data_IF_701535256562
#
_entry.id   IF_701535256562
#
_cell.length_a   1.000
_cell.length_b   1.000
_cell.length_c   1.000
_cell.angle_alpha   90.00
_cell.angle_beta   90.00
_cell.angle_gamma   90.00
#
_symmetry.space_group_name_H-M   'P 1'
#
loop_
_entity.id
_entity.type
_entity.pdbx_description
1 polymer ?
#
# COMPACT_ATOMS: atom_id res chain seq x y z
N UNK A 1 9.56 14.08 -28.40
CA UNK A 1 8.68 13.22 -27.98
C UNK A 1 7.47 14.10 -27.25
N UNK A 2 6.66 13.83 -27.47
CA UNK A 2 5.12 13.89 -26.67
C UNK A 2 5.06 13.90 -24.89
N UNK A 3 4.84 15.19 -24.65
CA UNK A 3 4.78 14.26 -22.89
C UNK A 3 3.77 14.71 -22.53
N UNK A 4 3.43 13.75 -21.82
CA UNK A 4 2.15 14.21 -20.87
C UNK A 4 2.07 15.17 -19.98
N UNK A 5 1.09 15.76 -19.46
CA UNK A 5 1.08 17.07 -19.13
C UNK A 5 0.53 16.36 -17.39
N UNK A 6 -0.41 15.37 -17.24
CA UNK A 6 -0.94 15.02 -15.87
C UNK A 6 -0.57 13.58 -16.12
N UNK A 7 -0.14 12.76 -14.75
CA UNK A 7 0.06 11.10 -14.78
C UNK A 7 -0.84 11.05 -13.54
N UNK A 8 -1.61 9.83 -13.67
CA UNK A 8 -2.26 9.39 -12.77
C UNK A 8 -1.76 7.77 -12.64
N UNK A 9 -1.28 7.90 -11.45
CA UNK A 9 -1.39 6.14 -10.72
C UNK A 9 -2.04 6.24 -9.84
N UNK A 10 -2.57 4.62 -9.81
CA UNK A 10 -3.16 4.08 -9.08
C UNK A 10 -2.76 2.94 -8.87
N UNK A 11 -3.20 2.60 -7.35
CA UNK A 11 -2.10 1.55 -6.79
C UNK A 11 -3.74 0.91 -6.50
N UNK A 12 -3.96 -0.37 -7.00
CA UNK A 12 -5.04 -1.60 -6.16
C UNK A 12 -4.30 -1.99 -5.09
N UNK A 13 -4.43 -1.69 -4.14
CA UNK A 13 -3.95 -2.35 -2.96
C UNK A 13 -3.84 -3.45 -2.80
N UNK A 14 -2.63 -4.25 -2.69
CA UNK A 14 -2.77 -5.80 -2.77
C UNK A 14 -3.14 -6.64 -3.71
N UNK A 15 -3.07 -5.96 -5.40
CA UNK A 15 -3.81 -6.73 -6.13
C UNK A 15 -2.64 -7.74 -7.17
N UNK A 16 -2.45 -8.62 -6.61
CA UNK A 16 -1.51 -9.56 -7.11
C UNK A 16 -1.57 -10.50 -8.28
N UNK A 17 -0.94 -10.98 -9.01
CA UNK A 17 -1.44 -11.84 -10.48
C UNK A 17 -0.62 -12.89 -10.69
N UNK A 18 -0.22 -13.65 -9.52
CA UNK A 18 0.63 -14.77 -9.41
C UNK A 18 1.74 -14.73 -8.50
N UNK A 19 2.21 -16.12 -7.88
CA UNK A 19 3.52 -16.30 -7.10
C UNK A 19 4.71 -15.60 -7.54
N UNK A 20 5.42 -14.83 -6.83
CA UNK A 20 6.69 -14.84 -7.28
C UNK A 20 7.97 -15.48 -7.31
N UNK A 21 8.94 -15.86 -8.33
CA UNK A 21 10.14 -16.94 -8.33
C UNK A 21 10.76 -17.12 -7.03
N UNK A 22 10.84 -16.21 -5.83
CA UNK A 22 11.10 -16.47 -4.60
C UNK A 22 9.64 -16.45 -3.54
N UNK A 23 8.47 -16.63 -3.51
CA UNK A 23 7.54 -16.71 -3.54
C UNK A 23 7.62 -17.80 -1.99
N UNK A 24 8.20 -18.92 -2.35
CA UNK A 24 8.50 -20.19 -1.81
C UNK A 24 9.26 -19.85 -0.02
N UNK A 25 10.13 -18.99 -0.58
CA UNK A 25 10.92 -18.19 0.52
C UNK A 25 10.01 -17.87 1.32
N UNK A 26 9.31 -17.05 1.40
CA UNK A 26 8.08 -16.56 1.75
C UNK A 26 6.67 -17.38 2.89
N UNK A 27 7.28 -18.36 2.08
CA UNK A 27 5.64 -19.19 2.59
C UNK A 27 4.80 -19.03 1.77
N UNK A 28 4.67 -18.38 0.84
CA UNK A 28 3.73 -18.34 -0.32
C UNK A 28 3.70 -18.81 -2.00
N UNK A 29 3.75 -19.95 -1.45
CA UNK A 29 4.15 -20.88 -2.64
C UNK A 29 2.53 -21.06 -3.40
N UNK A 30 2.17 -20.84 -4.40
CA UNK A 30 1.12 -21.22 -5.18
C UNK A 30 -0.22 -19.59 -5.03
N UNK A 31 -0.07 -18.56 -4.52
CA UNK A 31 -0.42 -17.38 -4.43
C UNK A 31 -0.72 -16.82 -5.92
N UNK A 32 -1.69 -16.45 -5.67
CA UNK A 32 -2.74 -15.29 -6.76
C UNK A 32 -3.64 -15.07 -6.92
N UNK A 33 -3.70 -13.70 -6.01
CA UNK A 33 -4.93 -12.78 -5.40
C UNK A 33 -5.80 -12.77 -6.54
N UNK A 34 -5.53 -11.82 -7.82
CA UNK A 34 -6.86 -11.99 -8.87
C UNK A 34 -6.80 -13.31 -9.13
N UNK A 35 -6.12 -14.15 -9.48
CA UNK A 35 -6.67 -15.35 -10.16
C UNK A 35 -7.60 -16.66 -9.40
N UNK A 36 -7.10 -16.61 -8.19
CA UNK A 36 -8.23 -17.19 -7.03
C UNK A 36 -9.24 -16.58 -6.94
N UNK A 37 -9.34 -14.99 -6.57
CA UNK A 37 -10.55 -14.30 -6.87
C UNK A 37 -11.40 -14.62 -8.01
N UNK A 38 -11.32 -14.73 -9.37
CA UNK A 38 -11.75 -14.88 -10.33
C UNK A 38 -12.35 -16.54 -10.36
N UNK A 39 -11.84 -17.14 -10.19
CA UNK A 39 -12.14 -18.94 -9.84
C UNK A 39 -12.84 -19.37 -8.95
N UNK A 40 -12.68 -18.17 -7.43
CA UNK A 40 -13.84 -18.50 -6.25
C UNK A 40 -15.06 -18.02 -6.75
N UNK A 41 -15.58 -16.94 -7.76
CA UNK A 41 -16.51 -15.96 -8.20
C UNK A 41 -17.06 -17.30 -9.47
N UNK A 42 -16.08 -17.47 -10.52
CA UNK A 42 -16.67 -18.61 -11.11
C UNK A 42 -17.58 -19.90 -10.94
N UNK A 43 -16.73 -20.36 -10.07
CA UNK A 43 -17.02 -21.34 -8.85
C UNK A 43 -18.93 -21.45 -8.81
N UNK A 44 -19.21 -19.91 -8.43
CA UNK A 44 -20.33 -19.82 -7.72
C UNK A 44 -21.13 -19.93 -9.16
N UNK A 45 -20.89 -19.88 -10.06
CA UNK A 45 -21.88 -19.35 -11.24
C UNK A 45 -22.34 -17.41 -11.12
N UNK A 46 -21.55 -16.83 -10.47
CA UNK A 46 -21.27 -15.64 -10.71
C UNK A 46 -19.98 -15.11 -11.20
N UNK A 47 -19.13 -15.01 -11.99
CA UNK A 47 -18.17 -14.67 -12.72
C UNK A 47 -17.53 -13.46 -12.31
N UNK A 48 -16.71 -12.91 -11.79
CA UNK A 48 -15.63 -11.57 -11.87
C UNK A 48 -16.07 -11.14 -13.12
N UNK A 49 -16.87 -9.75 -13.06
CA UNK A 49 -17.18 -8.56 -13.86
C UNK A 49 -16.39 -7.23 -13.89
N UNK A 50 -15.28 -7.14 -14.57
CA UNK A 50 -14.13 -6.27 -14.93
C UNK A 50 -14.02 -5.70 -16.21
N UNK A 51 -14.89 -5.17 -16.94
CA UNK A 51 -14.92 -5.29 -18.14
C UNK A 51 -13.76 -4.33 -19.29
N UNK A 52 -13.42 -3.50 -18.00
CA UNK A 52 -12.92 -2.28 -18.62
C UNK A 52 -11.10 -2.61 -17.72
N UNK A 53 -11.09 -3.15 -16.86
CA UNK A 53 -9.45 -3.90 -16.25
C UNK A 53 -9.37 -4.68 -17.59
N UNK A 54 -10.53 -5.50 -17.90
CA UNK A 54 -10.23 -6.46 -19.58
C UNK A 54 -9.75 -5.98 -20.45
N UNK A 55 -10.12 -4.74 -20.79
CA UNK A 55 -9.70 -3.94 -22.14
C UNK A 55 -8.90 -3.60 -21.52
N UNK A 56 -7.72 -3.00 -20.63
CA UNK A 56 -7.16 -2.58 -20.28
C UNK A 56 -5.82 -4.06 -20.34
N UNK A 57 -6.02 -5.02 -20.52
CA UNK A 57 -4.81 -6.38 -21.01
C UNK A 57 -4.78 -6.95 -19.45
N UNK A 58 -5.13 -6.50 -18.34
CA UNK A 58 -5.12 -7.60 -17.48
C UNK A 58 -5.61 -8.90 -17.82
N UNK A 59 -6.67 -9.37 -17.90
CA UNK A 59 -6.47 -10.98 -18.63
C UNK A 59 -6.11 -11.73 -19.44
N UNK A 60 -5.31 -10.72 -19.96
CA UNK A 60 -4.03 -11.05 -20.73
C UNK A 60 -2.03 -11.09 -20.20
N UNK A 61 -2.45 -10.90 -18.73
CA UNK A 61 -1.38 -10.84 -18.20
C UNK A 61 -1.67 -12.31 -17.59
N UNK A 62 -2.73 -12.99 -17.25
CA UNK A 62 -3.08 -14.17 -16.81
C UNK A 62 -4.17 -14.72 -16.77
N UNK A 63 -4.04 -16.14 -17.15
CA UNK A 63 -5.64 -16.47 -17.11
C UNK A 63 -6.82 -16.35 -15.96
N UNK A 64 -7.69 -16.03 -16.23
CA UNK A 64 -8.55 -15.45 -15.38
C UNK A 64 -10.21 -16.25 -15.45
N UNK A 65 -10.59 -17.10 -14.53
CA UNK A 65 -11.65 -18.02 -14.68
C UNK A 65 -12.88 -17.00 -15.40
N UNK A 66 -13.63 -17.57 -15.96
CA UNK A 66 -15.02 -16.72 -17.08
C UNK A 66 -14.30 -15.30 -17.66
N UNK A 67 -13.02 -14.86 -17.63
CA UNK A 67 -12.46 -13.79 -18.29
C UNK A 67 -11.92 -14.17 -19.49
N UNK A 68 -12.21 -13.92 -20.53
CA UNK A 68 -11.46 -13.75 -21.86
C UNK A 68 -10.65 -13.28 -22.25
N UNK A 69 -9.28 -12.77 -23.01
CA UNK A 69 -8.44 -12.05 -22.87
C UNK A 69 -8.61 -11.36 -24.18
N UNK A 70 -8.61 -10.13 -23.94
CA UNK A 70 -8.70 -8.86 -25.03
C UNK A 70 -8.13 -8.80 -26.10
N UNK A 71 -8.65 -8.98 -27.34
CA UNK A 71 -7.55 -9.53 -28.37
C UNK A 71 -6.74 -7.83 -29.39
N UNK A 72 -7.54 -6.78 -28.45
CA UNK A 72 -6.95 -5.54 -28.70
C UNK A 72 -7.13 -4.53 -27.57
N UNK A 73 -6.36 -4.34 -26.81
CA UNK A 73 -6.63 -3.51 -25.58
C UNK A 73 -6.18 -2.52 -25.62
N UNK A 74 -6.72 -1.37 -24.68
CA UNK A 74 -6.49 0.24 -24.78
C UNK A 74 -5.42 0.75 -25.07
N UNK A 75 -4.42 0.06 -24.18
CA UNK A 75 -3.44 0.85 -24.12
C UNK A 75 -1.85 -0.72 -24.09
N UNK A 76 -0.89 -0.47 -23.53
CA UNK A 76 0.15 -1.35 -23.04
C UNK A 76 -0.27 -2.05 -21.87
N UNK A 77 0.36 -3.39 -21.75
CA UNK A 77 0.24 -3.80 -20.31
C UNK A 77 1.34 -4.61 -19.98
N UNK A 78 1.61 -4.74 -19.30
CA UNK A 78 2.78 -5.83 -18.47
C UNK A 78 2.90 -6.35 -17.00
N UNK A 79 3.88 -7.76 -16.82
CA UNK A 79 4.40 -7.83 -15.73
C UNK A 79 5.22 -7.49 -14.70
N UNK A 80 5.20 -6.85 -13.77
CA UNK A 80 6.31 -6.36 -12.82
C UNK A 80 6.74 -7.53 -11.30
N UNK A 81 8.07 -7.78 -11.39
CA UNK A 81 8.63 -7.94 -10.30
C UNK A 81 9.03 -7.25 -9.26
N UNK A 82 8.74 -7.38 -8.07
CA UNK A 82 9.36 -6.35 -6.75
C UNK A 82 10.85 -7.32 -6.61
N UNK A 83 11.72 -6.25 -6.79
CA UNK A 83 13.17 -6.41 -6.53
C UNK A 83 13.12 -6.57 -5.38
N UNK A 84 12.91 -5.48 -4.27
CA UNK A 84 12.84 -5.25 -3.03
C UNK A 84 12.73 -6.68 -2.06
N UNK A 85 12.72 -6.85 -0.68
CA UNK A 85 13.05 -8.07 -0.19
C UNK A 85 11.76 -7.79 0.80
N UNK A 86 10.92 -7.01 0.53
CA UNK A 86 9.31 -6.59 1.19
C UNK A 86 8.82 -7.52 0.83
N UNK A 87 7.14 -7.29 1.32
CA UNK A 87 5.98 -7.77 0.15
C UNK A 87 5.01 -6.92 1.29
N UNK A 88 5.46 -5.42 1.41
CA UNK A 88 4.46 -5.00 2.68
C UNK A 88 4.49 -3.62 1.61
N UNK A 89 3.01 -3.01 2.47
CA UNK A 89 3.08 -1.44 1.69
C UNK A 89 3.99 -0.48 1.14
N UNK A 90 4.94 -0.39 2.21
CA UNK A 90 5.91 0.83 2.43
C UNK A 90 6.83 0.38 1.39
N UNK A 91 7.59 -0.95 1.34
CA UNK A 91 8.04 -1.75 0.44
C UNK A 91 7.63 -1.33 -1.39
N UNK A 92 6.75 -2.04 -1.05
CA UNK A 92 6.19 -1.68 -2.33
C UNK A 92 6.38 -0.27 -3.67
N UNK A 93 5.67 0.52 -2.23
CA UNK A 93 5.36 2.27 -3.05
C UNK A 93 6.65 2.96 -3.01
N UNK A 94 7.91 2.51 -1.89
CA UNK A 94 9.41 3.15 -2.38
C UNK A 94 9.52 2.60 -3.25
N UNK A 95 9.89 1.29 -4.28
CA UNK A 95 10.23 0.86 -4.74
C UNK A 95 9.40 1.59 -6.38
N UNK A 96 8.29 1.93 -6.27
CA UNK A 96 7.72 2.06 -7.02
C UNK A 96 8.67 3.86 -7.69
N UNK A 97 8.64 4.63 -6.93
CA UNK A 97 9.55 5.54 -6.85
C UNK A 97 10.61 5.42 -6.79
N UNK A 98 11.40 4.26 -6.78
CA UNK A 98 12.80 4.22 -7.00
C UNK A 98 13.72 3.64 -5.86
N UNK A 99 13.29 3.36 -4.60
CA UNK A 99 13.97 2.80 -3.82
C UNK A 99 14.15 1.49 -3.82
N UNK A 100 15.29 0.74 -3.65
CA UNK A 100 14.95 -0.85 -3.39
C UNK A 100 15.58 -1.10 -1.91
N UNK A 101 14.09 -2.36 -1.11
CA UNK A 101 14.78 -2.60 -0.10
C UNK A 101 15.56 -3.63 0.06
N UNK A 102 16.89 -3.46 0.43
CA UNK A 102 17.31 -4.63 0.16
C UNK A 102 17.36 -5.40 1.51
N UNK A 103 16.88 -5.05 2.92
CA UNK A 103 16.85 -5.92 4.16
C UNK A 103 15.13 -5.97 4.77
N UNK A 104 14.17 -6.53 4.56
CA UNK A 104 12.72 -6.40 4.64
C UNK A 104 12.60 -6.04 6.24
N UNK A 105 11.36 -5.05 6.50
CA UNK A 105 10.86 -4.75 8.06
C UNK A 105 10.96 -5.97 8.47
N UNK A 106 10.63 -5.78 9.46
CA UNK A 106 10.96 -7.18 11.01
C UNK A 106 9.33 -7.38 11.61
N UNK A 107 8.67 -8.23 11.15
CA UNK A 107 7.29 -8.64 11.84
C UNK A 107 8.13 -9.29 13.14
N UNK A 108 6.74 -9.16 13.90
CA UNK A 108 7.45 -10.17 15.42
C UNK A 108 5.92 -10.98 15.61
N UNK A 109 5.77 -12.12 14.92
CA UNK A 109 4.57 -12.99 15.25
C UNK A 109 4.08 -13.35 16.96
N UNK A 110 4.95 -13.40 17.09
CA UNK A 110 5.51 -14.41 18.65
C UNK A 110 5.09 -13.18 19.80
N UNK A 111 5.45 -11.81 19.34
CA UNK A 111 6.29 -10.61 19.94
C UNK A 111 7.34 -9.87 20.54
N UNK A 112 7.24 -8.99 20.74
CA UNK A 112 9.04 -8.17 20.30
C UNK A 112 9.91 -9.16 21.33
N UNK A 113 11.22 -8.93 20.76
CA UNK A 113 12.29 -9.69 21.82
C UNK A 113 12.00 -8.96 23.03
N UNK A 114 13.19 -9.75 23.83
CA UNK A 114 12.60 -9.62 25.54
C UNK A 114 14.31 -8.08 25.45
N UNK A 115 15.19 -8.10 24.62
CA UNK A 115 16.49 -6.62 24.48
C UNK A 115 15.51 -5.80 24.04
N UNK A 116 14.41 -5.62 23.32
CA UNK A 116 14.14 -4.86 23.06
C UNK A 116 12.86 -4.02 24.02
N UNK A 117 12.13 -5.03 24.80
CA UNK A 117 10.70 -4.95 25.76
C UNK A 117 12.14 -4.29 27.21
N UNK A 118 13.10 -4.73 27.46
CA UNK A 118 14.14 -4.36 28.65
C UNK A 118 14.14 -2.64 27.97
N UNK A 119 14.93 -2.42 26.79
CA UNK A 119 14.80 -1.40 26.16
C UNK A 119 14.25 -0.46 26.86
N UNK A 120 12.56 -0.50 26.22
CA UNK A 120 11.80 0.18 26.38
C UNK A 120 11.21 0.72 27.51
N UNK A 121 11.09 0.05 28.71
CA UNK A 121 11.01 -0.81 29.96
C UNK A 121 11.69 0.57 30.15
N UNK A 122 13.66 0.37 30.24
CA UNK A 122 14.34 1.83 30.74
C UNK A 122 14.18 2.94 30.31
N UNK A 123 13.76 3.05 29.26
CA UNK A 123 13.80 4.54 28.61
C UNK A 123 12.40 4.80 28.81
N UNK A 124 11.48 4.40 28.92
CA UNK A 124 9.77 4.94 29.04
C UNK A 124 9.56 4.91 30.70
N UNK A 125 10.34 4.16 31.63
CA UNK A 125 9.89 4.13 33.32
C UNK A 125 9.14 3.40 33.45
N UNK A 126 8.49 2.83 32.45
CA UNK A 126 6.87 1.56 32.60
C UNK A 126 7.41 0.35 32.27
N UNK A 127 6.92 -0.51 33.30
CA UNK A 127 6.94 -2.05 32.66
C UNK A 127 5.90 -1.70 30.98
N UNK A 128 6.30 -3.04 31.13
CA UNK A 128 5.24 -3.69 29.89
C UNK A 128 4.35 -4.75 29.86
N UNK A 129 3.20 -4.90 29.64
CA UNK A 129 1.85 -5.58 29.31
C UNK A 129 1.49 -5.67 27.75
N UNK A 130 1.11 -7.45 27.92
CA UNK A 130 0.70 -7.50 26.22
C UNK A 130 1.40 -8.02 25.47
N UNK A 131 2.93 -7.55 25.16
CA UNK A 131 3.81 -8.12 24.40
C UNK A 131 3.12 -9.39 23.34
N UNK A 132 2.78 -9.13 22.55
CA UNK A 132 1.87 -10.24 21.51
C UNK A 132 0.89 -10.24 19.96
N UNK A 133 1.00 -10.74 18.98
CA UNK A 133 0.14 -10.44 18.06
C UNK A 133 -1.35 -10.56 18.86
N UNK A 134 -1.79 -9.51 18.30
CA UNK A 134 -3.39 -9.26 18.91
C UNK A 134 -4.10 -8.39 17.84
N UNK A 135 -5.59 -8.02 17.87
CA UNK A 135 -6.39 -7.38 17.86
C UNK A 135 -6.13 -6.05 18.69
N UNK A 136 -6.71 -4.88 18.73
CA UNK A 136 -6.77 -3.66 19.38
C UNK A 136 -8.02 -3.69 20.57
N UNK A 137 -8.75 -4.08 19.80
CA UNK A 137 -9.89 -4.37 20.49
C UNK A 137 -9.75 -5.64 21.85
N UNK A 138 -9.16 -6.64 21.01
CA UNK A 138 -8.78 -7.89 22.43
C UNK A 138 -7.68 -7.38 22.83
N UNK A 139 -6.97 -6.99 22.85
CA UNK A 139 -5.84 -6.68 23.51
C UNK A 139 -6.54 -5.16 24.78
N UNK A 140 -7.07 -4.49 24.06
CA UNK A 140 -8.08 -3.55 25.70
C UNK A 140 -8.87 -4.37 26.70
N UNK A 141 -9.56 -5.65 26.07
CA UNK A 141 -10.30 -6.26 26.77
C UNK A 141 -9.63 -7.07 27.73
N UNK A 142 -8.26 -7.38 27.54
CA UNK A 142 -6.95 -8.36 28.38
C UNK A 142 -6.36 -7.86 29.36
N UNK A 143 -5.73 -6.64 28.90
CA UNK A 143 -4.95 -5.74 29.51
C UNK A 143 -5.42 -3.97 30.18
N UNK A 144 -6.57 -4.06 29.62
CA UNK A 144 -6.52 -2.08 29.85
C UNK A 144 -7.01 -1.82 31.20
N UNK A 145 -7.81 -2.61 32.24
CA UNK A 145 -8.11 -2.81 33.63
C UNK A 145 -6.38 -2.75 34.29
N UNK A 146 -5.41 -3.68 33.79
CA UNK A 146 -4.49 -3.67 34.57
C UNK A 146 -3.45 -1.93 34.27
N UNK A 147 -3.68 -1.78 32.83
CA UNK A 147 -2.98 -0.49 32.38
C UNK A 147 -3.75 0.38 33.56
N UNK A 148 -4.96 0.67 33.44
CA UNK A 148 -5.43 1.51 34.58
C UNK A 148 -4.91 1.69 36.53
N UNK A 149 -4.53 0.10 36.47
CA UNK A 149 -4.62 0.51 37.95
C UNK A 149 -2.55 0.49 38.40
N UNK A 150 -2.00 -0.10 37.19
CA UNK A 150 -0.19 0.30 37.51
C UNK A 150 0.31 0.72 36.48
N UNK A 151 -0.36 1.43 35.28
CA UNK A 151 -0.29 2.22 34.79
C UNK A 151 1.45 1.95 33.78
N UNK A 152 1.03 0.27 33.84
CA UNK A 152 1.88 -0.51 32.64
C UNK A 152 1.70 -0.01 30.80
N UNK A 153 2.40 -0.40 30.21
CA UNK A 153 2.21 0.39 28.86
C UNK A 153 1.44 -1.27 28.48
N UNK A 154 0.97 -0.98 27.44
CA UNK A 154 0.12 -1.89 26.96
C UNK A 154 1.00 -1.99 25.51
N UNK A 155 1.86 -2.95 25.23
CA UNK A 155 2.63 -3.02 23.83
C UNK A 155 2.08 -4.18 23.18
N UNK A 156 1.84 -4.46 21.79
CA UNK A 156 1.74 -5.47 20.69
C UNK A 156 1.68 -5.07 19.82
N UNK A 157 1.44 -6.39 18.84
CA UNK A 157 1.71 -5.87 17.30
C UNK A 157 0.56 -6.84 16.69
N UNK A 158 0.70 -6.83 15.27
CA UNK A 158 0.10 -7.54 14.10
C UNK A 158 0.39 -8.40 13.32
N UNK A 159 0.17 -8.72 12.03
CA UNK A 159 0.65 -9.55 11.18
C UNK A 159 1.61 -8.26 10.51
N UNK A 160 1.36 -7.25 10.18
CA UNK A 160 2.25 -6.25 10.07
C UNK A 160 3.44 -6.24 10.54
N UNK A 161 4.06 -5.45 9.70
CA UNK A 161 5.50 -4.70 10.35
C UNK A 161 5.25 -3.46 11.11
N UNK A 162 4.50 -4.01 12.87
CA UNK A 162 4.16 -2.35 13.31
C UNK A 162 4.50 -2.92 14.99
N UNK A 163 4.58 -2.16 15.57
CA UNK A 163 4.73 -1.65 17.06
C UNK A 163 3.51 -0.51 17.92
N UNK A 164 2.42 -1.42 18.25
CA UNK A 164 1.66 -0.62 19.03
C UNK A 164 1.48 -0.41 20.17
N UNK A 165 1.61 1.15 21.00
CA UNK A 165 0.77 0.98 22.06
C UNK A 165 -0.04 1.93 22.32
N UNK A 166 -0.94 1.29 23.54
CA UNK A 166 -2.03 1.09 23.78
C UNK A 166 -2.27 2.21 25.56
N UNK A 167 -2.98 3.93 25.06
CA UNK A 167 -2.60 4.20 26.65
C UNK A 167 -4.04 4.97 26.44
N UNK A 168 -4.54 5.06 27.94
CA UNK A 168 -6.37 5.64 28.37
C UNK A 168 -6.14 7.16 28.27
N UNK A 169 -6.54 8.03 27.71
CA UNK A 169 -6.59 9.36 27.79
C UNK A 169 -6.53 10.10 29.23
N UNK A 170 -7.53 9.21 29.41
CA UNK A 170 -7.97 10.20 31.41
C UNK A 170 -6.44 10.27 32.45
N UNK A 171 -6.31 8.91 32.03
CA UNK A 171 -4.92 8.22 33.05
C UNK A 171 -3.80 8.48 32.76
N UNK A 172 -3.42 8.16 31.40
CA UNK A 172 -1.68 8.53 30.80
C UNK A 172 -1.59 9.67 30.38
N UNK A 173 -2.87 10.16 29.78
CA UNK A 173 -2.87 11.77 28.73
C UNK A 173 -2.12 10.78 27.15
N UNK A 174 -2.16 12.05 26.30
CA UNK A 174 -1.96 11.61 25.05
C UNK A 174 -0.26 12.29 24.96
N UNK A 175 -0.57 13.26 25.46
CA UNK A 175 1.38 13.82 25.37
C UNK A 175 2.56 12.55 26.30
N UNK A 176 2.08 11.52 27.13
CA UNK A 176 2.92 10.58 27.56
C UNK A 176 2.73 9.64 26.93
N UNK A 177 1.70 9.13 25.96
CA UNK A 177 1.33 8.01 24.76
C UNK A 177 2.19 8.63 23.63
N UNK A 178 2.05 9.61 23.09
CA UNK A 178 2.92 9.92 22.18
C UNK A 178 4.24 10.36 22.43
N UNK A 179 4.43 10.57 23.70
CA UNK A 179 6.05 10.53 23.95
C UNK A 179 6.97 9.14 24.43
N UNK A 180 5.71 8.09 24.86
CA UNK A 180 6.42 6.46 24.65
C UNK A 180 6.58 6.07 23.04
N UNK A 181 5.53 6.52 22.36
CA UNK A 181 5.40 5.99 20.56
C UNK A 181 6.97 6.43 19.94
N UNK A 182 7.22 7.77 20.48
CA UNK A 182 8.51 8.42 19.82
C UNK A 182 9.79 7.54 20.39
N UNK A 183 10.35 7.36 21.55
CA UNK A 183 10.99 6.72 22.32
C UNK A 183 11.50 5.04 21.75
N UNK A 184 9.88 4.44 21.26
CA UNK A 184 9.42 3.18 20.37
C UNK A 184 10.14 3.53 19.09
N UNK A 185 10.15 4.65 18.66
CA UNK A 185 10.06 4.54 16.93
C UNK A 185 12.00 4.87 16.82
N UNK A 186 12.44 5.43 17.99
CA UNK A 186 13.58 6.36 17.84
C UNK A 186 15.03 3.80 18.15
N UNK A 187 13.97 3.59 18.70
CA UNK A 187 15.00 2.21 18.96
C UNK A 187 14.08 1.49 17.87
N UNK A 188 13.27 1.69 17.32
CA UNK A 188 12.28 0.62 16.49
C UNK A 188 13.28 0.52 15.04
N UNK A 189 14.30 1.91 15.18
CA UNK A 189 15.31 2.44 14.12
C UNK A 189 16.68 1.42 13.70
N UNK A 190 16.81 1.11 15.20
CA UNK A 190 17.88 -0.15 15.12
C UNK A 190 17.33 -1.60 13.38
N UNK A 191 18.22 -2.13 13.34
CA UNK A 191 18.26 -2.75 12.13
C UNK A 191 17.20 -3.93 12.83
N UNK A 192 17.70 -4.62 14.12
CA UNK A 192 17.18 -5.52 14.28
C UNK A 192 16.15 -5.88 14.76
N UNK A 193 15.10 -4.31 14.88
CA UNK A 193 13.94 -4.18 15.69
C UNK A 193 13.05 -3.31 14.43
N UNK A 194 13.61 -3.44 13.49
CA UNK A 194 13.32 -2.36 12.44
C UNK A 194 11.75 -2.56 12.06
N UNK A 195 10.95 -1.83 12.33
CA UNK A 195 9.15 -1.97 12.41
C UNK A 195 8.68 -0.84 11.05
N UNK A 196 7.86 -1.06 10.40
CA UNK A 196 7.59 -0.25 9.50
C UNK A 196 6.78 1.14 10.20
N UNK A 197 5.96 1.08 11.42
CA UNK A 197 5.09 1.85 12.01
C UNK A 197 5.39 1.26 13.49
N UNK A 198 5.37 2.61 14.10
CA UNK A 198 4.81 2.53 15.65
C UNK A 198 3.74 3.02 15.60
N UNK A 199 2.76 3.28 16.47
CA UNK A 199 1.09 3.14 16.49
C UNK A 199 0.80 3.86 17.99
N UNK A 200 0.26 5.33 18.03
CA UNK A 200 -0.05 5.16 19.51
C UNK A 200 -2.30 4.97 19.06
N UNK A 201 -2.15 4.41 19.93
CA UNK A 201 -3.68 3.52 19.98
C UNK A 201 -4.30 4.37 20.95
N UNK A 202 -4.57 5.34 21.49
CA UNK A 202 -5.23 5.74 22.94
C UNK A 202 -6.66 5.65 22.53
N UNK A 203 -6.92 5.26 23.94
CA UNK A 203 -8.61 4.74 24.42
C UNK A 203 -8.88 5.76 25.41
N UNK A 204 -10.23 5.33 25.81
CA UNK A 204 -10.97 6.00 27.09
C UNK A 204 -12.03 4.82 27.30
N UNK A 205 -12.59 4.73 28.87
CA UNK A 205 -13.67 4.00 29.51
C UNK A 205 -12.28 3.37 30.68
N UNK A 206 -13.35 2.87 31.86
CA UNK A 206 -12.81 2.49 33.40
C UNK A 206 -13.01 1.03 33.65
N UNK A 207 -13.61 0.26 32.70
CA UNK A 207 -13.49 -0.80 32.76
C UNK A 207 -13.57 -1.64 31.88
N UNK A 208 -13.91 -3.13 31.83
CA UNK A 208 -13.92 -4.29 30.43
C UNK A 208 -14.90 -4.15 30.00
N UNK A 209 -15.19 -4.04 28.63
CA UNK A 209 -16.76 -3.88 28.27
C UNK A 209 -17.03 -2.66 27.91
N UNK A 210 -16.28 -1.46 28.39
CA UNK A 210 -16.28 -0.16 28.18
C UNK A 210 -15.28 0.71 27.45
N UNK A 211 -14.07 -0.22 27.44
CA UNK A 211 -12.91 0.18 26.54
C UNK A 211 -13.51 0.35 25.06
N UNK A 212 -13.07 1.95 24.67
CA UNK A 212 -13.21 2.41 23.15
C UNK A 212 -12.10 3.59 22.97
N UNK A 213 -11.22 2.90 21.19
CA UNK A 213 -10.50 3.53 21.16
C UNK A 213 -10.60 5.31 20.66
N UNK A 214 -10.12 5.89 20.69
CA UNK A 214 -10.48 7.33 19.89
C UNK A 214 -10.11 7.84 18.53
N UNK A 215 -10.38 8.37 18.15
CA UNK A 215 -10.05 9.47 17.11
C UNK A 215 -8.48 9.84 17.25
N UNK A 216 -7.78 10.38 18.33
CA UNK A 216 -6.44 10.76 18.51
C UNK A 216 -5.35 9.62 18.08
N UNK A 217 -5.66 8.95 17.74
CA UNK A 217 -4.79 7.48 16.92
C UNK A 217 -3.37 8.58 16.20
N UNK A 218 -2.63 7.93 16.05
CA UNK A 218 -0.82 8.72 15.66
C UNK A 218 0.09 7.48 15.11
N UNK A 219 -0.11 7.81 13.92
CA UNK A 219 1.42 6.64 13.83
C UNK A 219 2.83 6.98 13.16
N UNK A 220 3.82 6.61 13.90
CA UNK A 220 5.06 7.22 13.67
C UNK A 220 5.61 6.19 12.69
N UNK A 221 5.48 6.85 11.46
CA UNK A 221 5.72 5.78 10.21
C UNK A 221 7.25 5.79 10.09
N UNK A 222 8.18 5.38 9.24
CA UNK A 222 9.43 4.95 8.23
C UNK A 222 9.22 6.03 7.27
N UNK A 223 10.21 6.94 7.49
CA UNK A 223 10.56 7.79 6.49
C UNK A 223 11.42 6.96 4.97
N UNK A 224 10.95 7.30 4.25
CA UNK A 224 11.65 6.84 2.85
C UNK A 224 13.27 7.10 3.11
N UNK A 225 14.25 5.72 2.99
CA UNK A 225 15.23 5.71 3.38
C UNK A 225 16.29 6.58 2.48
N UNK A 226 15.99 7.43 1.52
CA UNK A 226 16.41 8.26 0.52
C UNK A 226 15.64 9.42 -0.25
N UNK A 227 15.96 10.09 -1.55
CA UNK A 227 15.26 10.51 -2.06
C UNK A 227 14.48 9.93 -3.35
N UNK A 228 13.47 10.30 -3.66
CA UNK A 228 12.06 9.37 -4.45
C UNK A 228 12.11 10.09 -5.73
N UNK A 229 11.54 9.24 -6.82
CA UNK A 229 10.98 10.29 -7.61
C UNK A 229 10.05 11.51 -7.43
N UNK A 230 9.49 11.24 -6.57
CA UNK A 230 8.44 12.52 -5.88
C UNK A 230 9.34 13.61 -5.33
N UNK A 231 10.57 13.32 -5.03
CA UNK A 231 11.83 15.10 -4.60
C UNK A 231 11.95 15.11 -5.49
N UNK A 232 12.24 14.33 -6.65
CA UNK A 232 12.89 14.81 -8.00
C UNK A 232 11.80 15.90 -8.68
N UNK A 233 10.47 15.38 -9.09
CA UNK A 233 9.13 15.78 -9.21
C UNK A 233 8.91 17.44 -8.67
N UNK A 234 8.95 17.44 -7.30
CA UNK A 234 8.54 18.20 -6.19
C UNK A 234 9.71 19.56 -6.69
N UNK A 235 10.82 19.04 -6.12
CA UNK A 235 12.07 19.97 -6.92
C UNK A 235 11.87 20.95 -8.05
N UNK A 236 11.61 20.06 -9.02
CA UNK A 236 11.27 20.74 -10.29
C UNK A 236 9.89 21.54 -10.49
N UNK A 237 9.52 21.56 -9.54
CA UNK A 237 8.11 22.60 -9.54
C UNK A 237 7.09 21.73 -10.08
N UNK A 238 6.90 20.35 -10.10
CA UNK A 238 5.62 19.55 -10.68
C UNK A 238 4.67 19.27 -9.38
N UNK A 239 3.64 19.43 -9.44
CA UNK A 239 2.76 19.05 -8.70
C UNK A 239 2.65 17.73 -8.42
N UNK A 240 2.82 17.15 -7.18
CA UNK A 240 2.47 15.54 -6.66
C UNK A 240 1.70 15.87 -5.66
N UNK A 241 0.61 15.43 -5.99
CA UNK A 241 -0.97 15.15 -5.38
C UNK A 241 -1.08 13.78 -5.03
N UNK A 242 -1.19 13.92 -3.84
CA UNK A 242 -1.35 12.22 -3.19
C UNK A 242 -3.33 12.22 -2.95
N UNK A 243 -3.23 10.56 -2.89
CA UNK A 243 -4.90 9.99 -2.66
C UNK A 243 -4.83 9.49 -1.72
N UNK A 244 -5.61 9.19 -0.40
CA UNK A 244 -5.52 8.00 -0.01
C UNK A 244 -4.25 8.31 0.73
N UNK A 245 -4.05 6.60 1.11
CA UNK A 245 -2.36 6.16 2.31
C UNK A 245 -0.91 7.09 1.68
N UNK A 246 -1.23 7.66 0.36
CA UNK A 246 0.37 7.82 -0.66
C UNK A 246 1.16 8.98 0.95
N UNK A 247 0.24 9.49 1.34
CA UNK A 247 0.91 11.06 2.42
C UNK A 247 1.54 10.34 3.65
N UNK A 248 1.00 9.28 3.86
CA UNK A 248 1.54 8.15 4.79
C UNK A 248 2.51 7.65 4.89
N UNK A 249 2.65 6.82 3.52
CA UNK A 249 3.45 5.54 2.90
C UNK A 249 4.65 6.69 3.02
N UNK A 250 4.77 8.13 2.20
CA UNK A 250 6.03 8.54 2.03
C UNK A 250 6.32 10.01 3.23
N UNK A 251 5.65 9.74 4.40
CA UNK A 251 5.68 10.43 5.63
C UNK A 251 5.68 11.84 4.86
N UNK A 252 4.76 12.38 4.06
CA UNK A 252 5.00 13.67 3.49
C UNK A 252 6.22 13.78 2.59
N UNK A 253 6.78 13.41 2.25
CA UNK A 253 8.41 13.68 1.39
C UNK A 253 8.06 13.32 0.18
N UNK A 254 8.54 15.17 -0.46
CA UNK A 254 8.28 14.89 -1.95
C UNK A 254 6.40 15.22 -2.59
N UNK A 255 5.75 15.55 -1.02
CA UNK A 255 4.40 15.64 -1.71
C UNK A 255 4.12 17.14 -1.78
N UNK A 256 3.42 17.65 -2.43
CA UNK A 256 2.98 19.19 -2.66
C UNK A 256 1.80 19.24 -2.06
N UNK A 257 0.56 17.95 -2.25
CA UNK A 257 -0.88 18.54 -1.71
C UNK A 257 -1.65 16.83 -1.54
N UNK A 258 -1.72 17.08 -0.28
CA UNK A 258 -2.45 15.79 0.26
C UNK A 258 -4.34 15.42 0.15
N UNK A 259 -5.10 14.28 -0.09
CA UNK A 259 -6.24 14.41 0.12
C UNK A 259 -6.19 13.19 0.69
N UNK A 260 -6.61 13.06 1.79
CA UNK A 260 -6.64 11.58 2.57
C UNK A 260 -8.33 11.26 2.09
N UNK A 261 -8.56 9.83 2.08
CA UNK A 261 -9.54 8.84 1.46
C UNK A 261 -10.17 8.35 2.81
N UNK A 262 -11.55 7.88 3.29
CA UNK A 262 -12.12 7.40 3.85
C UNK A 262 -12.84 5.53 3.50
N UNK A 263 -12.29 5.46 2.27
CA UNK A 263 -12.26 4.21 1.56
C UNK A 263 -12.08 4.42 0.22
N UNK A 264 -11.68 3.16 -0.60
CA UNK A 264 -10.93 3.15 -2.13
C UNK A 264 -12.05 3.69 -3.39
N UNK A 265 -13.49 3.37 -2.58
CA UNK A 265 -14.39 3.97 -3.08
C UNK A 265 -14.13 5.75 -3.07
N UNK A 266 -14.49 6.44 -1.89
CA UNK A 266 -13.63 8.18 -1.56
C UNK A 266 -12.64 8.18 -2.34
N UNK A 267 -11.17 7.65 -2.44
CA UNK A 267 -10.34 7.39 -3.30
C UNK A 267 -10.62 7.71 -4.79
N UNK A 268 -11.53 6.98 -5.17
CA UNK A 268 -11.86 7.08 -6.86
C UNK A 268 -12.30 8.04 -7.11
N UNK A 269 -13.07 8.90 -6.20
CA UNK A 269 -14.41 10.00 -6.29
C UNK A 269 -13.38 10.97 -6.32
N UNK A 270 -12.45 11.62 -5.48
CA UNK A 270 -11.47 12.58 -5.78
C UNK A 270 -9.75 12.64 -6.66
N UNK A 271 -10.24 11.13 -7.11
CA UNK A 271 -9.24 10.81 -8.42
C UNK A 271 -9.71 11.30 -9.61
N UNK A 272 -10.98 10.95 -9.94
CA UNK A 272 -11.76 11.67 -10.88
C UNK A 272 -12.56 12.96 -10.78
N UNK A 273 -12.26 13.83 -9.73
CA UNK A 273 -12.64 14.96 -9.39
C UNK A 273 -11.24 15.64 -10.05
N UNK A 274 -10.18 14.97 -9.55
CA UNK A 274 -9.34 15.94 -9.81
C UNK A 274 -8.40 15.73 -11.68
N UNK A 275 -9.34 14.89 -12.14
CA UNK A 275 -9.17 14.67 -14.03
C UNK A 275 -10.06 16.03 -14.53
N UNK A 276 -10.93 16.74 -13.80
CA UNK A 276 -11.66 17.97 -14.19
C UNK A 276 -10.72 19.16 -13.71
N UNK A 277 -9.61 19.33 -13.11
CA UNK A 277 -8.87 20.22 -12.26
C UNK A 277 -7.33 20.65 -13.36
N UNK A 278 -7.02 21.45 -13.66
CA UNK A 278 -5.77 22.14 -14.39
C UNK A 278 -4.53 21.58 -13.63
N UNK A 279 -3.61 20.79 -13.78
CA UNK A 279 -2.09 20.74 -13.05
C UNK A 279 -1.34 20.24 -13.94
N UNK A 280 -0.21 20.37 -13.68
CA UNK A 280 0.89 19.77 -14.01
C UNK A 280 2.37 18.79 -13.40
N UNK A 281 1.87 17.58 -13.48
CA UNK A 281 2.52 16.58 -12.57
C UNK A 281 1.90 15.19 -12.49
N UNK A 282 2.18 14.64 -11.27
CA UNK A 282 1.57 13.64 -10.79
C UNK A 282 0.64 13.42 -9.51
N UNK A 283 -0.67 12.57 -10.00
CA UNK A 283 -1.86 12.32 -8.94
C UNK A 283 -1.40 10.69 -8.44
N UNK A 284 -1.19 10.43 -7.58
CA UNK A 284 -0.71 9.25 -7.34
C UNK A 284 -1.79 8.74 -6.28
N UNK A 285 -2.22 7.62 -6.14
CA UNK A 285 -3.90 7.48 -5.34
C UNK A 285 -3.42 6.18 -4.82
N UNK A 286 -3.97 5.84 -3.58
CA UNK A 286 -4.05 4.21 -3.25
C UNK A 286 -5.00 3.85 -2.41
N UNK A 287 -5.52 2.51 -3.12
CA UNK A 287 -6.67 1.84 -2.95
C UNK A 287 -6.91 1.33 -2.10
N UNK A 288 -7.27 1.64 -0.35
CA UNK A 288 -6.49 0.77 0.46
C UNK A 288 -7.58 -0.80 1.06
N UNK A 289 -8.86 -0.65 0.42
CA UNK A 289 -9.89 -1.09 1.20
C UNK A 289 -9.39 -2.37 0.62
N UNK A 290 -8.86 -2.98 -0.98
CA UNK A 290 -8.53 -4.13 -1.21
C UNK A 290 -7.86 -5.28 -0.47
N UNK A 291 -6.65 -4.61 0.45
CA UNK A 291 -5.85 -4.94 1.52
C UNK A 291 -6.98 -4.99 2.73
N UNK A 292 -6.98 -3.72 3.35
CA UNK A 292 -7.59 -3.55 4.80
C UNK A 292 -8.85 -4.05 4.73
N UNK A 293 -9.58 -4.47 3.93
CA UNK A 293 -10.96 -5.11 4.22
C UNK A 293 -11.13 -6.32 3.88
N UNK A 294 -10.51 -6.78 1.97
CA UNK A 294 -10.64 -8.38 2.11
C UNK A 294 -9.86 -8.88 1.63
N UNK A 295 -8.25 -8.49 1.66
CA UNK A 295 -6.82 -9.16 1.92
C UNK A 295 -6.87 -10.05 3.16
N UNK A 296 -6.65 -8.96 4.18
CA UNK A 296 -6.30 -9.55 5.52
C UNK A 296 -7.41 -10.63 6.31
N UNK A 297 -8.92 -10.12 5.54
CA UNK A 297 -9.80 -10.71 6.31
C UNK A 297 -10.22 -12.03 5.84
N UNK A 298 -9.12 -12.12 4.75
CA UNK A 298 -9.86 -14.02 3.84
C UNK A 298 -10.96 -13.53 3.10
N UNK A 299 -11.32 -12.23 2.04
CA UNK A 299 -13.14 -12.14 2.35
C UNK A 299 -12.99 -12.39 0.79
N UNK A 300 -12.55 -13.49 -0.03
CA UNK A 300 -12.35 -13.24 -1.56
C UNK A 300 -14.04 -12.42 -1.87
N UNK A 301 -15.22 -12.66 -1.64
CA UNK A 301 -16.50 -11.94 -2.28
C UNK A 301 -16.33 -10.94 -2.04
N UNK A 302 -15.69 -10.39 -0.63
CA UNK A 302 -15.54 -8.59 -0.71
C UNK A 302 -14.50 -8.46 -1.93
N UNK A 303 -13.50 -8.94 -1.91
CA UNK A 303 -12.67 -8.27 -2.87
C UNK A 303 -13.48 -8.24 -4.32
N UNK A 304 -13.76 -9.24 -4.45
CA UNK A 304 -14.43 -9.23 -5.70
C UNK A 304 -15.46 -7.97 -6.04
N UNK A 305 -16.03 -7.81 -5.18
CA UNK A 305 -17.18 -6.59 -5.09
C UNK A 305 -16.54 -5.29 -5.15
N UNK A 306 -15.74 -5.56 -4.64
CA UNK A 306 -14.65 -3.88 -4.31
C UNK A 306 -13.81 -3.85 -6.00
N UNK A 307 -13.61 -4.93 -6.59
CA UNK A 307 -12.85 -4.74 -8.12
C UNK A 307 -14.18 -4.40 -9.15
N UNK A 308 -15.27 -4.97 -8.83
CA UNK A 308 -16.73 -4.28 -9.73
C UNK A 308 -16.66 -3.33 -9.59
N UNK A 309 -16.86 -2.49 -8.25
CA UNK A 309 -17.05 -1.13 -7.78
C UNK A 309 -15.89 -0.23 -8.58
N UNK A 310 -14.86 -0.79 -8.48
CA UNK A 310 -13.57 0.04 -9.00
C UNK A 310 -13.38 -0.08 -10.38
N UNK A 311 -14.13 -1.18 -11.12
CA UNK A 311 -14.24 -1.45 -12.79
C UNK A 311 -15.23 0.05 -13.45
N UNK A 312 -16.75 0.18 -12.56
CA UNK A 312 -17.39 1.03 -12.77
C UNK A 312 -17.28 2.50 -12.52
N UNK A 313 -15.99 3.28 -11.62
CA UNK A 313 -15.54 4.08 -11.29
C UNK A 313 -14.41 4.25 -12.65
N UNK A 314 -13.60 3.40 -12.95
CA UNK A 314 -12.54 3.46 -13.76
C UNK A 314 -13.24 3.92 -15.09
N UNK A 315 -14.65 3.32 -15.59
CA UNK A 315 -14.91 4.10 -16.85
C UNK A 315 -15.30 5.19 -16.79
N UNK A 316 -15.65 6.33 -15.84
CA UNK A 316 -15.82 6.93 -15.30
C UNK A 316 -14.71 7.93 -15.60
N UNK A 317 -13.64 7.79 -14.91
CA UNK A 317 -12.13 7.85 -15.33
C UNK A 317 -11.97 8.25 -16.06
N UNK A 318 -11.79 6.80 -17.30
CA UNK A 318 -11.22 7.13 -18.58
C UNK A 318 -12.26 8.13 -19.56
N UNK A 319 -13.64 8.18 -19.14
CA UNK A 319 -13.98 8.98 -20.31
C UNK A 319 -13.56 10.46 -19.73
N UNK A 320 -13.47 10.82 -18.61
CA UNK A 320 -12.88 12.39 -17.98
C UNK A 320 -11.22 12.42 -18.63
N UNK A 321 -10.41 11.41 -18.79
CA UNK A 321 -8.94 11.91 -19.01
C UNK A 321 -9.00 12.62 -20.34
N UNK A 322 -7.62 13.26 -20.36
CA UNK A 322 -7.67 14.75 -21.69
C UNK A 322 -6.14 13.42 -22.69
N UNK A 323 -6.29 14.38 -23.91
CA UNK A 323 -5.16 13.91 -24.59
C UNK A 323 -3.66 13.46 -23.94
N UNK A 324 -3.02 14.31 -22.96
CA UNK A 324 -2.00 14.42 -22.57
C UNK A 324 -1.87 14.13 -21.06
N UNK A 325 -2.67 12.99 -20.51
CA UNK A 325 -3.01 12.41 -20.06
C UNK A 325 -2.35 10.65 -19.77
N UNK A 326 -1.62 10.41 -19.00
CA UNK A 326 -1.18 9.02 -18.78
C UNK A 326 -2.02 8.74 -17.67
N UNK A 327 -2.80 7.58 -17.43
CA UNK A 327 -3.12 6.49 -16.39
C UNK A 327 -1.93 5.58 -15.89
N UNK A 328 -1.82 5.16 -15.03
CA UNK A 328 -1.01 4.18 -15.06
C UNK A 328 -2.05 3.16 -13.45
N UNK A 329 -2.48 1.91 -13.61
CA UNK A 329 -2.80 1.15 -13.17
C UNK A 329 -1.87 -0.03 -12.36
N UNK A 330 -1.36 -0.32 -10.92
CA UNK A 330 -0.45 -1.15 -10.79
C UNK A 330 -0.98 -1.48 -9.12
N UNK A 331 -0.52 -2.62 -8.54
CA UNK A 331 -0.54 -2.71 -7.31
C UNK A 331 0.86 -3.01 -6.42
N UNK A 332 1.11 -2.83 -5.29
CA UNK A 332 2.32 -3.04 -4.20
C UNK A 332 2.94 -3.93 -3.89
N UNK A 333 1.51 -4.60 -3.81
CA UNK A 333 1.84 -6.33 -3.51
C UNK A 333 0.91 -7.14 -3.55
N UNK A 334 0.90 -8.67 -3.02
CA UNK A 334 -0.46 -9.36 -2.98
C UNK A 334 -1.10 -9.60 -1.73
N UNK A 335 -2.26 -10.27 -2.09
CA UNK A 335 -2.58 -10.75 -0.89
C UNK A 335 -3.71 -11.51 -0.89
N UNK A 336 -3.35 -12.49 -1.46
CA UNK A 336 -4.56 -13.50 -1.89
C UNK A 336 -5.14 -14.23 -0.38
N UNK A 337 -6.30 -13.54 -0.65
CA UNK A 337 -7.42 -14.00 0.19
C UNK A 337 -8.21 -15.72 0.29
N UNK A 338 -7.46 -16.26 -0.46
CA UNK A 338 -7.61 -17.79 -0.35
C UNK A 338 -6.38 -18.05 0.45
N UNK A 339 -5.55 -17.79 0.46
CA UNK A 339 -4.20 -18.18 1.48
C UNK A 339 -4.03 -18.28 2.68
N UNK A 340 -3.44 -18.99 3.65
CA UNK A 340 -3.55 -19.69 4.65
C UNK A 340 -2.86 -17.85 5.45
N UNK A 341 -2.95 -18.09 6.83
CA UNK A 341 -3.02 -16.87 7.34
C UNK A 341 -3.22 -15.94 7.41
N UNK A 342 -2.74 -13.98 7.49
CA UNK A 342 -3.61 -13.05 7.14
C UNK A 342 -2.43 -12.05 6.98
N UNK A 343 -1.45 -12.46 6.36
CA UNK A 343 -0.12 -11.77 6.07
C UNK A 343 -0.32 -11.42 4.56
N UNK A 344 0.48 -10.50 3.78
CA UNK A 344 0.52 -10.06 2.35
C UNK A 344 1.32 -11.83 1.70
N UNK A 345 1.10 -11.20 0.16
CA UNK A 345 1.59 -12.57 -0.45
C UNK A 345 2.78 -12.17 -1.51
N UNK A 346 3.97 -12.58 -1.26
CA UNK A 346 5.00 -12.54 -2.23
C UNK A 346 4.72 -12.86 -3.96
N UNK A 347 4.14 -11.21 -4.64
CA UNK A 347 3.05 -12.31 -5.90
C UNK A 347 3.57 -10.76 -7.13
N UNK A 348 3.64 -11.43 -7.87
CA UNK A 348 4.38 -10.39 -9.47
C UNK A 348 2.71 -9.32 -9.15
N UNK A 349 2.77 -8.35 -9.68
CA UNK A 349 1.75 -7.47 -9.69
C UNK A 349 1.54 -6.76 -11.23
N UNK A 350 0.76 -5.92 -11.51
CA UNK A 350 0.47 -5.73 -13.20
C UNK A 350 0.82 -4.49 -12.99
N UNK A 351 1.27 -3.89 -14.18
CA UNK A 351 1.48 -2.64 -14.69
C UNK A 351 0.46 -2.42 -16.05
N UNK A 352 -0.64 -1.68 -15.66
CA UNK A 352 -1.48 -1.06 -17.46
C UNK A 352 -1.58 0.18 -17.46
N UNK A 353 -0.99 0.52 -18.66
CA UNK A 353 -1.03 2.21 -18.81
C UNK A 353 -1.35 2.52 -20.13
N UNK A 354 -2.53 3.25 -20.06
CA UNK A 354 -3.41 3.77 -21.08
C UNK A 354 -3.18 5.83 -21.43
N UNK A 355 -3.33 5.62 -22.60
CA UNK A 355 -3.74 7.59 -22.35
C UNK A 355 -4.96 7.70 -24.20
N UNK A 356 -5.61 8.46 -24.08
CA UNK A 356 -5.92 8.96 -24.80
C UNK A 356 -5.78 9.08 -26.43
N UNK A 357 -4.46 9.72 -26.27
CA UNK A 357 -3.58 9.76 -27.28
C UNK A 357 -2.58 9.11 -27.55
N UNK A 358 -2.75 7.70 -26.96
CA UNK A 358 -1.70 6.32 -27.23
C UNK A 358 -2.75 5.87 -28.68
N UNK A 359 -1.90 5.39 -29.35
CA UNK A 359 -2.10 4.92 -30.74
C UNK A 359 -1.74 3.14 -30.68
N UNK A 360 -0.32 2.94 -29.59
CA UNK A 360 -0.06 1.75 -29.84
C UNK A 360 -0.69 0.64 -28.68
N UNK A 361 -0.47 -0.59 -28.51
CA UNK A 361 -0.79 -1.39 -27.33
C UNK A 361 -0.73 -2.96 -27.29
N UNK A 362 -0.46 -3.62 -26.49
CA UNK A 362 0.22 -4.39 -26.41
C UNK A 362 1.12 -4.75 -25.31
N UNK A 363 1.50 -6.12 -25.20
CA UNK A 363 2.26 -6.68 -23.96
C UNK A 363 3.60 -6.17 -24.05
N UNK A 364 4.28 -5.56 -23.08
CA UNK A 364 5.45 -4.91 -22.60
C UNK A 364 6.53 -5.76 -22.00
N UNK A 365 7.67 -5.86 -22.45
CA UNK A 365 8.49 -6.99 -21.94
C UNK A 365 8.60 -6.27 -20.00
N UNK A 366 8.24 -7.70 -19.52
CA UNK A 366 8.44 -7.74 -18.10
C UNK A 366 9.31 -6.94 -17.42
N UNK A 367 9.04 -6.07 -16.30
CA UNK A 367 10.20 -5.55 -15.44
C UNK A 367 10.36 -6.38 -14.61
N UNK A 368 11.52 -6.26 -13.54
CA UNK A 368 11.91 -6.95 -12.51
C UNK A 368 12.22 -5.82 -11.58
N UNK A 369 11.81 -4.82 -12.14
CA UNK A 369 11.45 -3.76 -10.15
C UNK A 369 9.73 -2.92 -10.78
N UNK A 370 9.54 -2.64 -9.66
CA UNK A 370 8.23 -1.75 -9.28
C UNK A 370 9.01 -0.66 -10.11
N UNK A 371 10.17 -0.20 -10.16
CA UNK A 371 10.44 1.44 -10.18
C UNK A 371 10.88 1.64 -11.89
N UNK A 372 10.54 1.04 -12.51
CA UNK A 372 9.67 1.42 -14.11
C UNK A 372 8.50 2.53 -13.99
N UNK A 373 7.73 2.53 -13.00
CA UNK A 373 6.83 3.65 -12.90
C UNK A 373 7.54 4.70 -12.51
N UNK A 374 8.25 4.69 -11.31
CA UNK A 374 8.91 6.57 -11.10
C UNK A 374 9.66 6.81 -12.47
N UNK A 375 10.75 6.11 -12.74
CA UNK A 375 11.36 6.10 -13.88
C UNK A 375 10.97 6.62 -15.09
N UNK A 376 9.56 5.94 -15.71
CA UNK A 376 8.95 7.19 -16.66
C UNK A 376 8.22 8.10 -16.24
N UNK A 377 8.01 8.17 -14.97
CA UNK A 377 7.50 9.57 -14.63
C UNK A 377 8.17 10.75 -14.58
N UNK A 378 9.78 10.22 -14.31
CA UNK A 378 10.97 10.94 -14.18
C UNK A 378 11.13 11.55 -15.37
N UNK A 379 11.12 10.74 -16.20
CA UNK A 379 11.79 10.74 -17.51
C UNK A 379 10.89 11.83 -18.47
N UNK A 380 9.44 11.50 -17.87
CA UNK A 380 8.15 12.05 -19.29
C UNK A 380 8.89 13.79 -18.87
N UNK A 381 8.85 14.10 -17.46
CA UNK A 381 8.65 15.90 -16.72
C UNK A 381 10.36 15.99 -17.44
N UNK A 382 11.35 14.89 -17.45
CA UNK A 382 12.34 15.42 -18.00
C UNK A 382 13.51 15.77 -16.61
N UNK A 383 13.04 15.25 -15.55
CA UNK A 383 14.12 15.10 -14.44
C UNK A 383 14.62 13.84 -14.18
N UNK A 384 15.66 14.18 -13.60
CA UNK A 384 16.51 13.14 -13.34
C UNK A 384 16.15 11.88 -12.00
N UNK A 385 16.14 10.79 -12.11
CA UNK A 385 15.94 10.13 -10.90
C UNK A 385 16.81 10.51 -9.64
N UNK A 386 16.67 10.04 -8.76
CA UNK A 386 17.66 10.44 -7.95
C UNK A 386 18.65 9.74 -7.42
N UNK A 387 20.17 9.73 -6.86
CA UNK A 387 21.38 9.30 -6.33
C UNK A 387 20.43 7.66 -5.82
N UNK A 388 20.98 6.91 -5.93
CA UNK A 388 20.93 5.51 -5.41
C UNK A 388 19.34 4.71 -6.07
N UNK A 389 18.46 5.55 -6.39
CA UNK A 389 17.80 4.78 -7.09
C UNK A 389 17.69 3.85 -8.49
N UNK A 390 16.53 3.27 -8.25
CA UNK A 390 16.94 2.05 -9.59
C UNK A 390 15.47 2.26 -10.30
N UNK A 391 15.48 1.33 -11.48
CA UNK A 391 14.31 1.62 -12.38
C UNK A 391 15.36 1.81 -13.59
N UNK A 392 13.90 1.26 -14.69
CA UNK A 392 14.07 1.88 -16.54
C UNK A 392 12.86 1.92 -16.81
N UNK A 393 12.87 3.22 -17.53
CA UNK A 393 11.38 3.53 -18.17
C UNK A 393 11.56 2.92 -19.46
N UNK A 394 9.56 3.14 -19.56
CA UNK A 394 9.22 2.44 -20.38
C UNK A 394 8.54 3.76 -21.21
N UNK A 395 8.38 4.97 -21.12
CA UNK A 395 7.97 6.00 -22.19
C UNK A 395 8.17 6.15 -23.04
N UNK A 396 8.74 5.59 -24.11
CA UNK A 396 9.37 5.09 -25.56
C UNK A 396 7.97 4.59 -25.83
N UNK A 397 7.85 3.17 -25.11
CA UNK A 397 6.94 2.30 -25.68
C UNK A 397 5.61 2.89 -25.85
N UNK A 398 5.15 3.69 -24.27
CA UNK A 398 3.94 4.41 -24.15
C UNK A 398 3.58 5.54 -25.01
N UNK A 399 4.92 6.02 -26.30
CA UNK A 399 4.65 7.71 -27.03
C UNK A 399 4.51 6.65 -28.29
N UNK A 400 4.79 5.57 -28.51
CA UNK A 400 4.23 4.96 -29.53
C UNK A 400 2.50 4.60 -30.27
#
# INVERSE_FOLDING_TARGET
MKKYKRIFVLVLDSLGIGEMPDAAGYGDAGTNTLGHIAAFRYARGNPLHIPHLRSMGIANLIPLMGIEPCRRTLGYYSRMQEKSRGKDTLTGHWEMMGLCTTVPLQTFPDGFPPELILELEKRTGRKIIGNKSASGTTILEEFGEEELQTGHLIIYTSADSVLQICGNEDTMGLENLYHYCEIARELTMKQEWKVGRVIARPYVGKKKGEFKRTANRHDYALKPFGKTALDALKAAGMDVISIGKIQDIFSGEGITEAHPSESSAHGMEQTIALADRDFQGLCFTNLVDFDALWGHRRAPEGYARELELFDKKLAVLLDKMQKEDLLILTADHGNDPTHTGTDHTREIVPFLAWSPSMRGWGELMQSLDFARIGATIAENFGVPMPEGTIGTSCLKNLQE
#
